data_IF_433845317323
#
_entry.id   IF_433845317323
#
_cell.length_a   1.000
_cell.length_b   1.000
_cell.length_c   1.000
_cell.angle_alpha   90.00
_cell.angle_beta   90.00
_cell.angle_gamma   90.00
#
_symmetry.space_group_name_H-M   'P 1'
#
loop_
_entity.id
_entity.type
_entity.pdbx_description
1 polymer ?
#
# COMPACT_ATOMS: atom_id res chain seq x y z
N UNK A 1 1.30 -3.05 -22.30
CA UNK A 1 0.51 -3.44 -21.28
C UNK A 1 1.14 -4.25 -20.20
N UNK A 2 1.95 -4.94 -21.13
CA UNK A 2 2.88 -5.91 -19.96
C UNK A 2 3.75 -5.25 -19.17
N UNK A 3 4.61 -4.41 -19.60
CA UNK A 3 5.26 -3.43 -18.82
C UNK A 3 4.25 -3.17 -17.76
N UNK A 4 3.31 -2.45 -17.73
CA UNK A 4 2.85 -1.78 -16.75
C UNK A 4 2.07 -2.75 -15.87
N UNK A 5 1.72 -4.47 -16.01
CA UNK A 5 1.15 -5.55 -15.21
C UNK A 5 2.27 -5.59 -14.48
N UNK A 6 3.62 -5.65 -14.75
CA UNK A 6 4.84 -6.10 -14.70
C UNK A 6 5.15 -5.38 -13.27
N UNK A 7 5.12 -4.20 -13.29
CA UNK A 7 5.66 -3.10 -12.55
C UNK A 7 4.33 -3.05 -11.21
N UNK A 8 3.58 -2.84 -11.96
CA UNK A 8 2.10 -2.64 -10.97
C UNK A 8 1.97 -4.18 -9.93
N UNK A 9 1.98 -5.20 -10.30
CA UNK A 9 1.68 -6.33 -9.66
C UNK A 9 3.12 -7.19 -9.20
N UNK A 10 4.48 -6.01 -9.10
CA UNK A 10 5.76 -7.14 -8.53
C UNK A 10 5.23 -7.24 -6.93
N UNK A 11 5.54 -8.41 -6.73
CA UNK A 11 5.89 -9.09 -5.29
C UNK A 11 6.75 -9.77 -5.06
N UNK A 12 7.56 -10.20 -3.55
CA UNK A 12 8.55 -10.33 -3.52
C UNK A 12 7.95 -11.64 -3.64
N UNK A 13 8.91 -12.92 -4.44
CA UNK A 13 8.69 -14.38 -4.38
C UNK A 13 9.35 -15.36 -3.52
N UNK A 14 10.08 -14.91 -1.94
CA UNK A 14 10.50 -15.12 -1.36
C UNK A 14 9.40 -15.31 0.08
N UNK A 15 9.93 -16.08 1.51
CA UNK A 15 9.26 -15.67 2.53
C UNK A 15 9.23 -14.27 3.10
N UNK A 16 9.93 -13.52 3.11
CA UNK A 16 9.60 -12.07 3.08
C UNK A 16 8.51 -11.55 3.04
N UNK A 17 7.84 -12.44 1.71
CA UNK A 17 6.39 -11.66 1.09
C UNK A 17 5.57 -11.73 2.02
N UNK A 18 5.68 -12.91 3.48
CA UNK A 18 4.45 -13.04 4.69
C UNK A 18 4.56 -11.47 5.37
N UNK A 19 5.80 -10.90 5.42
CA UNK A 19 5.51 -9.58 6.27
C UNK A 19 5.34 -8.23 5.62
N UNK A 20 5.89 -8.20 3.98
CA UNK A 20 6.13 -6.91 3.62
C UNK A 20 5.65 -7.85 1.53
N UNK A 21 4.49 -8.17 1.54
CA UNK A 21 4.40 -8.23 0.15
C UNK A 21 4.69 -7.83 -1.03
N UNK A 22 5.09 -6.50 -0.91
CA UNK A 22 5.64 -5.51 -1.91
C UNK A 22 6.70 -4.95 -1.54
N UNK A 23 7.65 -4.13 -2.33
CA UNK A 23 8.39 -3.17 -2.27
C UNK A 23 7.69 -2.08 -1.31
N UNK A 24 6.61 -1.71 -1.78
CA UNK A 24 6.08 -0.36 -0.95
C UNK A 24 5.26 -1.21 0.10
N UNK A 25 5.13 -2.18 0.72
CA UNK A 25 4.16 -2.52 2.03
C UNK A 25 6.14 -2.28 2.50
N UNK A 26 6.90 -3.17 2.32
CA UNK A 26 8.32 -3.01 2.85
C UNK A 26 8.91 -1.59 3.13
N UNK A 27 8.71 -0.33 2.22
CA UNK A 27 8.84 0.81 2.18
C UNK A 27 7.99 1.34 3.87
N UNK A 28 6.81 1.10 3.85
CA UNK A 28 6.05 1.27 4.38
C UNK A 28 6.36 0.71 6.47
N UNK A 29 6.65 -0.24 6.05
CA UNK A 29 7.09 -0.93 7.30
C UNK A 29 8.59 -0.61 7.72
N UNK A 30 9.34 0.30 6.72
CA UNK A 30 10.39 0.89 7.50
C UNK A 30 9.88 2.13 8.25
N UNK A 31 9.12 2.93 7.49
CA UNK A 31 8.77 4.01 8.05
C UNK A 31 8.19 4.40 9.18
N UNK A 32 7.07 2.64 9.57
CA UNK A 32 6.67 3.03 10.33
C UNK A 32 7.73 2.61 11.71
N UNK A 33 8.77 1.84 11.67
CA UNK A 33 10.01 1.48 12.40
C UNK A 33 10.46 2.89 12.98
N UNK A 34 10.90 4.07 11.73
CA UNK A 34 11.68 5.12 12.12
C UNK A 34 10.87 6.33 12.46
N UNK A 35 9.40 6.05 12.19
CA UNK A 35 8.23 6.98 12.97
C UNK A 35 8.32 7.39 14.51
N UNK A 36 9.30 6.31 15.23
CA UNK A 36 9.43 6.48 16.14
C UNK A 36 10.28 7.58 16.91
N UNK A 37 10.54 7.74 16.01
CA UNK A 37 12.54 8.49 15.97
C UNK A 37 11.70 10.49 16.30
N UNK A 38 11.11 10.82 15.30
CA UNK A 38 10.25 11.81 15.46
C UNK A 38 9.27 11.83 16.84
N UNK A 39 8.52 10.98 16.77
CA UNK A 39 7.52 10.42 17.98
C UNK A 39 8.19 10.44 19.40
N UNK A 40 9.22 10.29 19.83
CA UNK A 40 10.01 10.53 20.76
C UNK A 40 11.00 11.59 20.65
N UNK A 41 11.63 11.79 19.91
CA UNK A 41 12.56 13.59 19.96
C UNK A 41 11.69 14.55 19.90
N UNK A 42 10.54 14.66 19.32
CA UNK A 42 10.01 15.72 18.45
C UNK A 42 10.37 16.67 17.89
N UNK A 43 11.44 15.58 16.36
CA UNK A 43 12.20 16.71 15.78
C UNK A 43 12.23 15.64 14.40
N UNK A 44 11.95 15.85 13.53
CA UNK A 44 11.84 14.96 12.02
C UNK A 44 13.63 15.43 11.38
N UNK A 45 14.34 14.39 10.88
CA UNK A 45 15.58 14.85 10.84
C UNK A 45 15.34 13.89 8.72
N UNK A 46 16.22 14.82 8.22
CA UNK A 46 16.59 14.32 6.91
C UNK A 46 16.55 13.32 6.25
N UNK A 47 16.76 12.06 6.89
CA UNK A 47 16.73 10.50 6.59
C UNK A 47 15.15 10.35 6.56
N UNK A 48 14.67 10.93 7.59
CA UNK A 48 12.87 10.36 7.74
C UNK A 48 12.17 11.04 6.67
N UNK A 49 12.76 12.12 5.79
CA UNK A 49 11.92 13.08 4.98
C UNK A 49 12.15 11.99 3.44
N UNK A 50 13.59 11.71 3.39
CA UNK A 50 14.24 11.11 2.09
C UNK A 50 13.39 9.35 2.05
N UNK A 51 13.36 9.02 3.27
CA UNK A 51 12.44 7.74 3.18
C UNK A 51 11.19 7.95 3.16
N UNK A 52 10.19 9.16 3.42
CA UNK A 52 8.89 9.26 3.17
C UNK A 52 8.57 10.12 1.67
N UNK A 53 9.68 10.29 1.03
CA UNK A 53 9.55 10.68 -0.32
C UNK A 53 9.89 9.48 -0.98
N UNK A 54 10.59 8.52 -0.70
CA UNK A 54 10.65 7.01 -1.17
C UNK A 54 9.25 6.35 -1.03
N UNK A 55 8.72 6.01 0.18
CA UNK A 55 7.26 5.81 0.17
C UNK A 55 6.46 6.21 -0.66
N UNK A 56 6.34 7.85 -0.94
CA UNK A 56 5.66 8.18 -1.70
C UNK A 56 5.44 8.24 -3.30
N UNK A 57 6.88 7.65 -3.50
CA UNK A 57 7.28 7.42 -5.44
C UNK A 57 6.82 5.63 -4.83
N UNK A 58 7.26 4.87 -4.32
CA UNK A 58 6.57 3.54 -3.84
C UNK A 58 5.15 3.15 -4.27
N UNK A 59 4.22 4.27 -3.73
CA UNK A 59 2.79 4.47 -3.67
C UNK A 59 1.85 5.00 -4.86
N UNK A 60 3.11 5.84 -5.44
CA UNK A 60 2.80 6.71 -7.10
C UNK A 60 2.54 6.08 -7.97
N UNK A 61 3.75 5.61 -8.07
CA UNK A 61 4.38 4.12 -9.38
C UNK A 61 3.39 3.14 -9.31
N UNK A 62 2.81 2.08 -8.41
CA UNK A 62 1.87 1.29 -8.57
C UNK A 62 0.32 1.75 -8.45
N UNK A 63 -0.17 2.80 -8.28
CA UNK A 63 -1.18 3.82 -7.91
C UNK A 63 -1.81 4.39 -9.17
N UNK A 64 -0.35 5.04 -9.80
CA UNK A 64 -0.61 5.24 -11.81
C UNK A 64 -1.05 4.11 -12.26
N UNK A 65 -0.18 3.33 -12.20
CA UNK A 65 0.26 1.95 -13.48
C UNK A 65 -1.13 1.69 -13.47
N UNK A 66 -1.48 1.43 -12.06
CA UNK A 66 -2.80 0.74 -11.39
C UNK A 66 -3.93 1.47 -12.01
N UNK A 67 -4.51 3.09 -12.12
CA UNK A 67 -5.29 3.79 -12.71
C UNK A 67 -5.34 3.40 -14.03
N UNK A 68 -4.21 3.46 -14.93
CA UNK A 68 -4.19 3.34 -16.48
C UNK A 68 -4.63 1.79 -17.10
N UNK A 69 -4.38 0.81 -16.12
CA UNK A 69 -4.83 -1.08 -15.75
C UNK A 69 -6.00 -0.51 -16.04
N UNK A 70 -6.66 -0.26 -15.24
CA UNK A 70 -8.27 -0.12 -14.95
C UNK A 70 -8.71 0.51 -15.90
N UNK A 71 -8.52 1.78 -16.42
CA UNK A 71 -8.81 2.59 -17.83
C UNK A 71 -8.86 1.46 -18.83
N UNK A 72 -8.40 0.81 -18.85
CA UNK A 72 -7.88 -0.28 -19.66
C UNK A 72 -9.05 -1.02 -19.62
N UNK A 73 -9.89 -1.66 -18.79
CA UNK A 73 -10.77 -2.56 -18.33
C UNK A 73 -9.93 -3.87 -17.48
N UNK A 74 -8.36 -3.44 -16.95
CA UNK A 74 -8.17 -4.07 -16.02
C UNK A 74 -8.73 -4.19 -14.66
N UNK A 75 -8.46 -5.21 -13.82
CA UNK A 75 -8.70 -5.69 -12.31
C UNK A 75 -7.55 -6.07 -11.68
N UNK A 76 -7.72 -6.22 -10.54
CA UNK A 76 -7.19 -6.84 -9.42
C UNK A 76 -7.06 -8.54 -9.90
N UNK A 77 -5.79 -9.40 -9.59
CA UNK A 77 -5.73 -11.11 -10.38
C UNK A 77 -6.61 -10.91 -9.70
N UNK A 78 -6.67 -11.58 -8.22
CA UNK A 78 -8.10 -12.03 -8.01
C UNK A 78 -9.47 -11.96 -8.30
N UNK A 79 -9.46 -10.88 -9.02
CA UNK A 79 -10.81 -10.29 -9.14
C UNK A 79 -11.15 -11.01 -10.69
N UNK A 80 -9.80 -11.43 -11.53
CA UNK A 80 -10.15 -11.90 -12.80
C UNK A 80 -9.58 -13.04 -13.05
N UNK A 81 -10.88 -14.01 -13.95
CA UNK A 81 -10.74 -14.99 -14.40
C UNK A 81 -9.88 -15.26 -15.40
N UNK A 82 -9.37 -16.36 -15.23
CA UNK A 82 -8.08 -16.83 -16.23
C UNK A 82 -8.65 -18.22 -16.93
N UNK A 83 -9.62 -18.65 -16.69
CA UNK A 83 -10.45 -19.77 -16.61
C UNK A 83 -11.10 -20.47 -15.38
N UNK A 84 -12.26 -21.11 -15.94
CA UNK A 84 -12.63 -22.39 -15.12
C UNK A 84 -13.23 -21.78 -13.78
N UNK A 85 -13.59 -20.43 -13.49
CA UNK A 85 -13.63 -19.55 -12.59
C UNK A 85 -12.49 -19.93 -11.68
N UNK A 86 -11.62 -19.66 -11.77
CA UNK A 86 -10.10 -19.40 -11.07
C UNK A 86 -9.57 -18.34 -11.62
N UNK A 87 -8.63 -17.79 -10.56
CA UNK A 87 -7.82 -16.50 -10.83
C UNK A 87 -6.44 -17.16 -11.11
N UNK A 88 -5.41 -15.82 -11.83
CA UNK A 88 -4.05 -16.33 -12.05
C UNK A 88 -3.48 -17.56 -11.12
N UNK A 89 -3.53 -17.38 -9.96
CA UNK A 89 -2.89 -18.17 -9.09
C UNK A 89 -3.64 -19.41 -8.04
N UNK A 90 -4.08 -19.99 -8.91
CA UNK A 90 -5.64 -21.02 -8.98
C UNK A 90 -6.55 -20.86 -8.15
N UNK A 91 -6.61 -19.93 -7.66
CA UNK A 91 -7.59 -19.76 -6.44
C UNK A 91 -9.09 -19.33 -7.27
N UNK A 92 -10.45 -19.45 -6.07
CA UNK A 92 -11.58 -19.30 -6.95
C UNK A 92 -11.56 -17.67 -6.99
N UNK A 93 -12.22 -16.76 -7.86
CA UNK A 93 -11.92 -15.46 -8.74
C UNK A 93 -12.76 -14.95 -7.34
N UNK A 94 -12.75 -13.82 -6.80
CA UNK A 94 -13.73 -13.18 -6.23
C UNK A 94 -13.66 -11.53 -6.93
N UNK A 95 -14.96 -10.70 -7.24
CA UNK A 95 -14.77 -9.92 -7.86
C UNK A 95 -14.88 -8.51 -6.95
N UNK A 96 -15.18 -8.65 -5.16
CA UNK A 96 -15.42 -8.10 -4.67
C UNK A 96 -13.63 -7.33 -3.78
N UNK A 97 -12.46 -8.29 -4.22
CA UNK A 97 -11.49 -7.88 -3.89
C UNK A 97 -10.69 -6.51 -4.87
N UNK A 98 -11.39 -6.37 -6.18
CA UNK A 98 -11.33 -5.26 -7.61
C UNK A 98 -11.55 -4.18 -6.14
N UNK A 99 -12.81 -4.16 -5.46
CA UNK A 99 -13.14 -2.99 -4.45
C UNK A 99 -12.09 -2.14 -3.56
N UNK A 100 -11.88 -4.10 -2.78
CA UNK A 100 -11.07 -3.45 -1.79
C UNK A 100 -9.74 -2.86 -2.48
N UNK A 101 -9.52 -3.57 -3.46
CA UNK A 101 -7.89 -3.05 -3.34
C UNK A 101 -7.96 -1.47 -3.69
N UNK A 102 -9.28 -0.74 -4.69
CA UNK A 102 -9.54 0.21 -4.71
C UNK A 102 -9.35 1.57 -2.90
N UNK A 103 -10.20 0.54 -2.15
CA UNK A 103 -10.33 0.90 -0.93
C UNK A 103 -8.80 1.38 -0.36
N UNK A 104 -8.20 0.37 -0.24
CA UNK A 104 -6.64 0.41 0.40
C UNK A 104 -6.24 1.07 -0.21
N UNK A 105 -5.58 1.42 -1.21
CA UNK A 105 -5.21 2.18 -2.38
C UNK A 105 -5.25 3.94 -2.12
N UNK A 106 -6.59 3.96 -1.92
CA UNK A 106 -7.26 5.48 -1.46
C UNK A 106 -6.72 5.88 -0.12
N UNK A 107 -6.99 4.83 1.30
CA UNK A 107 -6.48 4.91 2.30
C UNK A 107 -5.51 5.18 2.76
N UNK A 108 -4.19 4.20 1.68
CA UNK A 108 -2.92 4.96 1.82
C UNK A 108 -2.58 6.02 1.06
N UNK A 109 -3.06 6.44 0.07
CA UNK A 109 -2.55 8.33 -0.24
C UNK A 109 -3.36 9.16 0.81
N UNK A 110 -4.55 8.66 1.21
CA UNK A 110 -5.01 9.84 2.43
C UNK A 110 -4.11 9.69 3.49
N UNK A 111 -3.40 8.41 4.08
CA UNK A 111 -2.71 8.18 5.12
C UNK A 111 -0.96 9.21 4.62
N UNK A 112 -0.53 8.55 3.51
CA UNK A 112 0.53 9.22 3.44
C UNK A 112 0.27 11.25 3.56
N UNK A 113 -0.67 11.20 2.70
CA UNK A 113 -1.32 12.97 2.99
C UNK A 113 -1.30 13.34 4.74
N UNK A 114 -1.73 12.19 5.53
CA UNK A 114 -1.66 12.67 6.99
C UNK A 114 -0.22 12.99 7.53
N UNK A 115 0.28 12.10 7.14
CA UNK A 115 1.72 12.05 7.82
C UNK A 115 2.63 13.09 7.16
N UNK A 116 2.61 14.31 6.02
CA UNK A 116 2.77 14.83 5.39
C UNK A 116 2.74 16.10 6.79
N UNK A 117 0.82 16.35 6.44
CA UNK A 117 0.63 17.49 7.81
C UNK A 117 1.78 17.31 9.09
N UNK A 118 1.55 16.13 9.52
CA UNK A 118 1.80 15.85 11.13
C UNK A 118 3.29 16.15 10.18
N UNK A 119 4.36 16.10 9.66
CA UNK A 119 5.23 16.15 9.77
C UNK A 119 5.88 17.86 9.10
N UNK A 120 4.69 18.15 9.28
CA UNK A 120 4.83 19.34 8.77
C UNK A 120 4.62 20.66 9.41
N UNK A 121 3.80 20.30 10.49
CA UNK A 121 3.37 20.76 11.71
C UNK A 121 2.07 21.56 11.12
N UNK A 122 1.41 21.35 10.40
CA UNK A 122 0.45 21.98 9.89
C UNK A 122 -1.24 21.29 10.41
N UNK A 123 -1.81 22.28 10.61
CA UNK A 123 -3.19 22.07 11.18
C UNK A 123 -3.08 21.39 12.82
N UNK A 124 -1.94 21.04 13.16
CA UNK A 124 -1.68 21.03 14.74
C UNK A 124 -0.31 21.26 14.78
N UNK A 125 -0.07 21.58 16.55
CA UNK A 125 1.28 21.78 16.99
C UNK A 125 1.85 20.76 16.53
N UNK A 126 3.44 21.15 15.82
CA UNK A 126 4.49 20.39 15.20
C UNK A 126 4.66 18.72 16.47
N UNK A 127 5.00 19.29 17.60
CA UNK A 127 5.48 17.87 18.28
C UNK A 127 4.56 17.11 18.88
N UNK A 128 3.06 18.08 19.45
CA UNK A 128 2.08 16.72 19.49
C UNK A 128 1.86 16.16 18.17
N UNK A 129 2.16 16.12 17.09
CA UNK A 129 1.50 16.04 16.06
C UNK A 129 2.64 14.81 15.58
N UNK A 130 3.73 14.95 16.16
CA UNK A 130 4.69 13.84 15.67
C UNK A 130 4.46 12.37 16.50
N UNK A 131 4.15 12.65 17.81
CA UNK A 131 3.30 11.35 18.16
C UNK A 131 2.10 10.50 18.01
N UNK A 132 1.64 11.29 17.24
CA UNK A 132 0.62 10.23 16.21
C UNK A 132 1.35 9.89 14.93
N UNK A 133 2.40 9.85 14.57
CA UNK A 133 3.25 9.18 13.82
C UNK A 133 3.34 8.04 13.57
N UNK A 134 3.52 7.31 13.95
CA UNK A 134 3.38 5.52 15.08
C UNK A 134 1.71 4.89 14.35
N UNK A 135 1.11 5.94 14.85
CA UNK A 135 0.13 5.38 14.51
C UNK A 135 -0.54 5.37 13.05
N UNK A 136 -0.08 6.33 12.62
CA UNK A 136 -0.70 6.89 11.18
C UNK A 136 0.45 5.66 10.18
N UNK A 137 1.32 5.74 10.51
CA UNK A 137 2.85 4.69 9.71
C UNK A 137 1.97 3.17 9.93
N UNK A 138 1.31 2.65 10.90
CA UNK A 138 1.15 1.60 11.35
C UNK A 138 -0.35 1.51 10.64
N UNK A 139 -1.09 1.81 10.36
CA UNK A 139 -2.25 2.16 10.00
C UNK A 139 -2.28 1.97 7.92
N UNK A 140 -1.00 2.76 7.69
CA UNK A 140 -0.57 2.67 6.60
C UNK A 140 0.39 1.62 5.92
N UNK A 141 1.25 0.94 6.76
CA UNK A 141 1.65 -0.36 6.92
C UNK A 141 0.92 -1.38 6.30
N UNK A 142 -0.74 -1.29 7.13
CA UNK A 142 -1.47 -2.62 7.08
C UNK A 142 -2.40 -2.32 6.03
N UNK A 143 -2.73 -1.27 5.70
CA UNK A 143 -3.50 -0.79 4.04
C UNK A 143 -2.20 -0.99 2.77
N UNK A 144 -1.05 -1.28 2.67
CA UNK A 144 -0.22 -1.40 2.02
C UNK A 144 -0.22 -2.81 1.90
N UNK A 145 0.08 -3.78 3.52
CA UNK A 145 -0.14 -4.85 3.48
C UNK A 145 -1.22 -5.81 2.67
N UNK A 146 -2.37 -4.76 3.09
CA UNK A 146 -4.00 -5.68 2.39
C UNK A 146 -3.79 -5.82 1.01
N UNK A 147 -3.66 -4.88 0.27
CA UNK A 147 -2.77 -3.92 -0.99
C UNK A 147 -2.25 -5.37 -2.09
N UNK A 148 -1.09 -5.89 -0.89
CA UNK A 148 -0.80 -7.18 -2.18
C UNK A 148 -1.73 -8.50 -1.66
N UNK A 149 -2.21 -8.68 -0.31
CA UNK A 149 -2.92 -10.03 0.20
C UNK A 149 -4.28 -9.90 -1.07
N UNK A 150 -4.95 -8.65 -1.21
CA UNK A 150 -5.95 -8.81 -1.89
C UNK A 150 -5.93 -8.92 -3.30
N UNK A 151 -4.78 -8.55 -4.02
CA UNK A 151 -4.15 -9.13 -4.72
C UNK A 151 -4.02 -10.50 -5.40
N UNK A 152 -3.94 -11.41 -4.26
CA UNK A 152 -3.52 -12.94 -4.43
C UNK A 152 -4.44 -13.46 -3.94
N UNK A 153 -5.55 -13.48 -2.69
CA UNK A 153 -6.06 -14.02 -1.84
C UNK A 153 -7.58 -13.47 -2.29
N UNK A 154 -8.47 -15.03 -2.39
CA UNK A 154 -10.09 -14.30 -2.57
C UNK A 154 -10.40 -14.32 -1.21
N UNK A 155 -11.88 -13.41 -0.91
CA UNK A 155 -12.21 -12.71 0.30
C UNK A 155 -13.42 -12.96 0.62
N UNK A 156 -14.38 -12.63 0.71
CA UNK A 156 -15.64 -12.89 1.31
C UNK A 156 -16.84 -13.20 0.63
N UNK A 157 -16.58 -13.49 -0.93
CA UNK A 157 -17.68 -13.33 -1.65
C UNK A 157 -16.28 -14.50 -3.12
N UNK A 158 -16.14 -15.16 -2.78
CA UNK A 158 -14.84 -16.43 -3.47
C UNK A 158 -16.11 -17.02 -4.51
N UNK A 159 -16.19 -17.52 -5.89
CA UNK A 159 -16.72 -17.44 -6.46
C UNK A 159 -18.24 -17.54 -6.90
N UNK A 160 -18.37 -16.52 -6.88
CA UNK A 160 -19.42 -15.75 -7.22
C UNK A 160 -19.32 -15.12 -8.23
#
# INVERSE_FOLDING_TARGET
MELLRLIHGYQFGSGLAFLFPTPYALSTLVLLVWSLGPAIKGEVRFGFLVWLRLTWALTLIPAVTGLILAVGGEKVPSATNVGGGLSKYGLPVDPSRDWEHWMYSALCLLTLYITEVLVKGRLVPHRPGLRFLPVATLFLYGCAYMIGRVAVFPGSTPGT
#
